data_IF_976851703881
#
_entry.id   IF_976851703881
#
_cell.length_a   1.000
_cell.length_b   1.000
_cell.length_c   1.000
_cell.angle_alpha   90.00
_cell.angle_beta   90.00
_cell.angle_gamma   90.00
#
_symmetry.space_group_name_H-M   'P 1'
#
loop_
_entity.id
_entity.type
_entity.pdbx_description
1 polymer ?
#
# COMPACT_ATOMS: atom_id res chain seq x y z
N UNK A 1 19.95 26.84 -45.79
CA UNK A 1 19.16 28.39 -44.86
C UNK A 1 19.25 27.72 -43.23
N UNK A 2 20.58 28.14 -42.58
CA UNK A 2 20.67 27.69 -41.04
C UNK A 2 19.00 27.51 -40.35
N UNK A 3 18.71 26.74 -39.60
CA UNK A 3 18.85 27.14 -37.49
C UNK A 3 19.29 25.78 -36.78
N UNK A 4 20.61 26.35 -36.19
CA UNK A 4 20.94 25.29 -35.06
C UNK A 4 20.48 26.23 -34.05
N UNK A 5 19.38 25.28 -33.47
CA UNK A 5 19.47 24.90 -31.58
C UNK A 5 20.29 24.13 -30.92
N UNK A 6 21.23 24.97 -30.59
CA UNK A 6 22.43 24.68 -29.48
C UNK A 6 22.23 23.59 -27.93
N UNK A 7 22.58 22.71 -27.76
CA UNK A 7 22.57 22.39 -26.27
C UNK A 7 22.51 23.28 -25.10
N UNK A 8 21.99 22.96 -23.81
CA UNK A 8 22.41 23.11 -22.74
C UNK A 8 22.40 22.23 -21.64
N UNK A 9 23.51 21.64 -21.83
CA UNK A 9 23.49 20.78 -20.36
C UNK A 9 23.48 21.47 -19.09
N UNK A 10 22.52 21.39 -18.39
CA UNK A 10 22.43 21.97 -17.17
C UNK A 10 23.23 20.86 -16.30
N UNK A 11 24.64 21.32 -16.09
CA UNK A 11 25.17 20.96 -14.93
C UNK A 11 24.76 21.01 -13.41
N UNK A 12 23.81 19.69 -13.24
CA UNK A 12 23.37 20.55 -11.53
C UNK A 12 24.04 19.95 -10.77
N UNK A 13 24.80 20.96 -10.05
CA UNK A 13 25.73 21.10 -8.79
C UNK A 13 25.55 20.15 -7.82
N UNK A 14 25.72 18.82 -7.28
CA UNK A 14 25.76 18.58 -6.35
C UNK A 14 26.28 19.10 -4.97
N UNK A 15 25.27 19.70 -4.69
CA UNK A 15 25.58 19.97 -3.05
C UNK A 15 25.34 19.38 -1.65
N UNK A 16 25.80 18.46 -1.15
CA UNK A 16 25.76 17.83 0.09
C UNK A 16 25.79 18.37 1.47
N UNK A 17 24.81 18.49 1.59
CA UNK A 17 24.66 19.24 3.14
C UNK A 17 24.64 17.86 4.24
N UNK A 18 25.20 18.06 4.73
CA UNK A 18 25.82 16.97 6.01
C UNK A 18 25.19 17.42 7.06
N UNK A 19 25.05 15.98 8.17
CA UNK A 19 24.61 16.15 9.53
C UNK A 19 22.93 16.42 10.08
N UNK A 20 22.52 15.58 10.34
CA UNK A 20 22.59 15.06 11.87
C UNK A 20 21.80 13.49 11.86
N UNK A 21 22.35 12.41 12.76
CA UNK A 21 21.47 11.47 13.21
C UNK A 21 20.34 11.46 14.12
N UNK A 22 19.00 11.24 14.14
CA UNK A 22 18.19 12.20 14.81
C UNK A 22 18.01 10.85 15.71
N UNK A 23 17.84 11.08 17.60
CA UNK A 23 18.36 11.19 18.44
C UNK A 23 16.96 9.98 18.89
N UNK A 24 16.74 9.01 19.15
CA UNK A 24 15.26 8.16 20.01
C UNK A 24 15.31 9.09 21.22
N UNK A 25 14.29 9.07 20.85
CA UNK A 25 13.37 9.76 22.61
C UNK A 25 12.79 8.51 23.20
N UNK A 26 13.91 8.41 24.65
CA UNK A 26 13.26 7.73 25.54
C UNK A 26 12.29 8.61 25.93
N UNK A 27 11.14 8.16 26.38
CA UNK A 27 9.75 8.76 27.24
C UNK A 27 10.16 8.15 28.69
N UNK A 28 11.26 9.11 29.58
CA UNK A 28 10.68 8.91 31.17
C UNK A 28 9.40 9.15 31.55
N UNK A 29 8.98 8.05 31.83
CA UNK A 29 8.08 8.12 33.11
C UNK A 29 8.46 8.38 34.19
N UNK A 30 7.96 9.79 34.81
CA UNK A 30 8.24 10.28 36.01
C UNK A 30 7.13 12.14 36.10
N UNK A 31 5.89 11.19 37.49
CA UNK A 31 5.47 12.29 37.69
C UNK A 31 4.10 12.24 37.77
N UNK A 32 3.19 11.46 38.18
CA UNK A 32 2.37 12.15 39.35
C UNK A 32 1.36 11.61 40.57
N UNK A 33 1.29 12.53 41.56
CA UNK A 33 1.60 12.79 42.98
C UNK A 33 0.17 11.50 43.21
N UNK A 34 0.12 11.16 44.52
CA UNK A 34 -1.06 10.43 45.59
C UNK A 34 -1.91 11.98 45.89
N UNK A 35 -3.34 11.68 45.87
CA UNK A 35 -4.17 11.82 47.20
C UNK A 35 -5.79 11.90 46.13
N UNK A 36 -6.26 10.98 47.08
CA UNK A 36 -7.79 10.83 47.52
C UNK A 36 -9.09 11.00 46.81
N UNK A 37 -10.28 10.90 47.15
CA UNK A 37 -11.26 10.24 45.77
C UNK A 37 -12.40 10.84 46.52
N UNK A 38 -13.43 10.22 45.14
CA UNK A 38 -14.89 10.44 45.04
C UNK A 38 -15.59 11.59 43.88
N UNK A 39 -15.21 10.79 42.57
CA UNK A 39 -16.53 11.18 41.65
C UNK A 39 -17.08 9.61 40.77
N UNK A 40 -18.74 9.05 41.15
CA UNK A 40 -18.70 8.08 40.30
C UNK A 40 -19.56 8.61 39.22
N UNK A 41 -19.41 8.33 37.83
CA UNK A 41 -19.93 8.58 36.53
C UNK A 41 -19.94 6.94 36.36
N UNK A 42 -20.84 6.25 35.93
CA UNK A 42 -21.34 4.95 35.34
C UNK A 42 -21.70 5.37 33.78
N UNK A 43 -20.57 4.62 32.46
CA UNK A 43 -21.44 4.65 31.75
C UNK A 43 -20.73 3.64 30.52
N UNK A 44 -21.15 2.11 30.50
CA UNK A 44 -21.25 1.42 29.62
C UNK A 44 -20.55 0.34 29.19
N UNK A 45 -20.28 -0.99 29.51
CA UNK A 45 -20.39 -1.61 29.49
C UNK A 45 -18.55 -2.88 29.74
N UNK A 46 -18.91 -3.86 30.29
CA UNK A 46 -17.49 -4.79 30.65
C UNK A 46 -17.47 -4.36 32.14
N UNK A 47 -18.20 -5.50 32.83
CA UNK A 47 -17.73 -5.64 34.70
C UNK A 47 -17.14 -7.19 34.56
N UNK A 48 -15.78 -6.97 34.55
CA UNK A 48 -14.79 -7.96 35.52
C UNK A 48 -14.94 -7.66 36.72
N UNK A 49 -16.02 -8.81 37.28
CA UNK A 49 -16.21 -8.37 38.79
C UNK A 49 -14.85 -9.01 39.44
N UNK A 50 -14.30 -8.21 39.70
CA UNK A 50 -12.50 -8.66 40.69
C UNK A 50 -13.21 -8.19 42.21
N UNK A 51 -13.90 -9.70 42.97
CA UNK A 51 -14.19 -9.01 44.60
C UNK A 51 -12.94 -8.83 45.76
N UNK A 52 -12.54 -7.86 45.70
CA UNK A 52 -11.31 -7.62 46.87
C UNK A 52 -12.08 -7.92 47.98
N UNK A 53 -11.69 -8.55 48.96
CA UNK A 53 -12.26 -9.30 50.38
C UNK A 53 -10.75 -8.39 51.08
N UNK A 54 -11.52 -7.41 51.99
CA UNK A 54 -10.39 -6.64 52.88
C UNK A 54 -10.49 -6.82 54.19
N UNK A 55 -9.95 -7.40 55.44
CA UNK A 55 -9.84 -7.11 56.47
C UNK A 55 -10.96 -7.82 57.66
N UNK A 56 -10.04 -8.55 58.59
CA UNK A 56 -10.70 -8.78 59.94
C UNK A 56 -10.36 -10.20 60.52
N UNK A 57 -9.18 -10.51 61.98
CA UNK A 57 -9.08 -11.48 62.94
C UNK A 57 -9.99 -12.28 63.21
N UNK A 58 -9.60 -13.52 63.39
CA UNK A 58 -9.59 -14.25 64.77
C UNK A 58 -9.17 -15.71 64.39
N UNK A 59 -8.59 -16.55 65.85
CA UNK A 59 -8.13 -17.91 66.19
C UNK A 59 -9.22 -18.91 66.01
N UNK A 60 -8.21 -19.70 65.44
CA UNK A 60 -8.28 -21.44 66.09
C UNK A 60 -9.29 -22.50 65.99
N UNK A 61 -9.13 -23.28 65.19
CA UNK A 61 -8.98 -24.63 65.86
C UNK A 61 -8.62 -25.82 64.72
N UNK A 62 -7.89 -26.71 65.01
CA UNK A 62 -7.25 -27.91 64.02
C UNK A 62 -8.52 -28.55 63.98
N UNK A 63 -9.17 -29.01 62.72
CA UNK A 63 -9.67 -30.20 62.37
C UNK A 63 -9.16 -30.81 61.11
N UNK A 64 -8.48 -32.06 60.77
CA UNK A 64 -8.28 -32.22 59.05
C UNK A 64 -8.96 -33.26 58.81
N UNK A 65 -9.76 -32.38 57.88
CA UNK A 65 -10.75 -33.37 56.56
C UNK A 65 -9.99 -33.30 55.07
N UNK A 66 -9.36 -34.54 54.92
CA UNK A 66 -8.76 -34.77 53.62
C UNK A 66 -9.72 -34.60 52.40
N UNK A 67 -10.03 -33.78 51.96
CA UNK A 67 -11.38 -33.04 50.50
C UNK A 67 -10.67 -33.11 49.53
N UNK A 68 -10.87 -33.79 48.47
CA UNK A 68 -10.00 -34.16 47.52
C UNK A 68 -11.02 -32.88 46.10
N UNK A 69 -10.05 -31.47 46.80
CA UNK A 69 -10.66 -30.61 45.16
C UNK A 69 -10.78 -31.61 44.18
N UNK A 70 -11.86 -31.83 43.77
CA UNK A 70 -11.83 -32.56 42.34
C UNK A 70 -12.00 -30.37 41.51
N UNK A 71 -10.72 -30.63 40.98
CA UNK A 71 -10.14 -29.14 39.97
C UNK A 71 -11.21 -29.54 38.63
N UNK A 72 -13.20 -28.67 39.00
CA UNK A 72 -13.94 -29.19 37.91
C UNK A 72 -13.49 -28.28 37.06
N UNK A 73 -12.69 -28.51 36.02
CA UNK A 73 -11.99 -27.37 34.47
C UNK A 73 -13.69 -27.89 34.30
N UNK A 74 -13.98 -26.09 34.10
CA UNK A 74 -15.56 -25.55 33.69
C UNK A 74 -15.43 -26.00 32.46
N UNK A 75 -16.30 -27.02 32.04
CA UNK A 75 -16.58 -27.52 30.36
C UNK A 75 -17.10 -26.79 30.03
N UNK A 76 -16.91 -26.12 28.81
CA UNK A 76 -17.72 -24.88 28.07
C UNK A 76 -18.90 -25.08 27.86
N UNK A 77 -20.06 -24.69 28.75
CA UNK A 77 -21.34 -24.98 28.41
C UNK A 77 -21.90 -25.32 26.91
N UNK A 78 -22.53 -25.76 26.70
CA UNK A 78 -22.65 -26.34 24.95
C UNK A 78 -23.81 -25.04 24.26
N UNK A 79 -24.09 -23.46 25.16
CA UNK A 79 -24.96 -22.59 25.03
C UNK A 79 -23.56 -21.84 23.80
N UNK A 80 -22.33 -21.47 24.89
CA UNK A 80 -20.98 -20.73 24.60
C UNK A 80 -20.31 -21.44 23.33
N UNK A 81 -20.10 -22.56 22.77
CA UNK A 81 -19.86 -23.30 21.76
C UNK A 81 -20.57 -23.17 20.43
N UNK A 82 -21.85 -23.03 20.81
CA UNK A 82 -23.07 -22.68 19.78
C UNK A 82 -22.76 -21.40 19.34
N UNK A 83 -22.45 -20.57 20.51
CA UNK A 83 -22.65 -18.96 19.86
C UNK A 83 -21.59 -18.40 19.14
N UNK A 84 -20.16 -19.28 19.26
CA UNK A 84 -18.87 -19.06 18.98
C UNK A 84 -19.11 -19.48 17.37
N UNK A 85 -19.70 -20.87 16.86
CA UNK A 85 -19.98 -21.09 16.09
C UNK A 85 -20.79 -20.33 15.22
N UNK A 86 -22.28 -19.75 15.54
CA UNK A 86 -22.48 -19.00 14.66
C UNK A 86 -22.13 -17.70 14.24
N UNK A 87 -21.11 -17.14 15.08
CA UNK A 87 -20.04 -15.94 14.93
C UNK A 87 -19.08 -16.42 14.37
N UNK A 88 -18.71 -17.11 13.92
CA UNK A 88 -17.63 -17.80 12.71
C UNK A 88 -18.76 -17.95 11.37
N UNK A 89 -19.75 -18.96 11.27
CA UNK A 89 -20.28 -18.43 10.83
C UNK A 89 -20.98 -17.56 9.64
N UNK A 90 -21.37 -16.56 10.75
CA UNK A 90 -21.57 -14.90 10.47
C UNK A 90 -20.23 -14.10 10.06
N UNK A 91 -19.23 -14.48 10.18
CA UNK A 91 -18.02 -14.18 9.69
C UNK A 91 -17.07 -14.33 8.29
N UNK A 92 -17.34 -15.59 8.02
CA UNK A 92 -17.26 -16.41 6.70
C UNK A 92 -18.45 -15.86 5.40
N UNK A 93 -20.05 -15.87 6.52
CA UNK A 93 -20.79 -15.18 5.36
C UNK A 93 -20.13 -13.58 4.79
N UNK A 94 -19.86 -12.80 6.20
CA UNK A 94 -19.59 -11.10 6.04
C UNK A 94 -18.43 -11.05 4.89
N UNK A 95 -17.42 -12.61 5.27
CA UNK A 95 -16.15 -12.26 4.48
C UNK A 95 -16.36 -12.59 2.44
N UNK A 96 -17.20 -13.60 1.91
CA UNK A 96 -17.76 -13.89 1.13
C UNK A 96 -18.76 -12.93 0.73
N UNK A 97 -19.15 -12.11 1.59
CA UNK A 97 -19.93 -11.16 0.57
C UNK A 97 -18.67 -9.80 0.35
N UNK A 98 -18.17 -9.53 0.65
CA UNK A 98 -16.88 -8.84 0.61
C UNK A 98 -16.31 -9.37 -0.24
N UNK A 99 -15.95 -10.23 -0.58
CA UNK A 99 -15.47 -10.89 -1.74
C UNK A 99 -16.27 -10.58 -3.07
N UNK A 100 -17.73 -10.68 -2.89
CA UNK A 100 -18.58 -10.84 -4.41
C UNK A 100 -18.21 -9.40 -4.66
N UNK A 101 -18.84 -8.49 -3.33
CA UNK A 101 -18.65 -7.45 -3.91
C UNK A 101 -17.48 -6.89 -4.91
N UNK A 102 -16.23 -7.20 -4.13
CA UNK A 102 -15.30 -6.87 -4.25
C UNK A 102 -14.81 -7.27 -6.25
N UNK A 103 -14.94 -8.70 -6.46
CA UNK A 103 -15.10 -8.99 -7.62
C UNK A 103 -16.05 -8.53 -8.79
N UNK A 104 -17.36 -8.17 -8.03
CA UNK A 104 -18.41 -7.51 -9.00
C UNK A 104 -17.72 -5.97 -9.46
N UNK A 105 -17.22 -5.00 -8.62
CA UNK A 105 -17.20 -3.99 -8.40
C UNK A 105 -15.86 -3.86 -9.16
N UNK A 106 -14.83 -4.86 -9.61
CA UNK A 106 -13.85 -4.58 -10.10
C UNK A 106 -14.10 -5.34 -11.61
N UNK A 107 -14.91 -6.07 -11.75
CA UNK A 107 -15.30 -6.59 -12.99
C UNK A 107 -16.30 -5.55 -13.75
N UNK A 108 -17.06 -4.47 -12.74
CA UNK A 108 -17.67 -3.39 -13.27
C UNK A 108 -16.47 -2.09 -13.69
N UNK A 109 -16.09 -1.89 -13.19
CA UNK A 109 -14.58 -0.70 -13.47
C UNK A 109 -14.13 -1.35 -14.26
N UNK A 110 -13.52 -2.19 -14.87
CA UNK A 110 -12.68 -2.89 -15.73
C UNK A 110 -13.69 -2.82 -17.06
N UNK A 111 -15.05 -2.98 -17.14
CA UNK A 111 -16.63 -3.17 -17.94
C UNK A 111 -16.51 -1.77 -18.45
N UNK A 112 -16.31 -1.13 -17.55
CA UNK A 112 -16.83 0.69 -17.66
C UNK A 112 -15.38 1.26 -18.17
N UNK A 113 -14.24 0.74 -18.11
CA UNK A 113 -12.98 1.50 -18.33
C UNK A 113 -13.12 0.94 -20.24
N UNK A 114 -13.34 -0.40 -20.28
CA UNK A 114 -13.06 -0.57 -21.71
C UNK A 114 -14.06 -0.25 -22.56
N UNK A 115 -15.45 0.00 -21.81
CA UNK A 115 -16.47 0.78 -22.53
C UNK A 115 -16.06 1.89 -22.79
N UNK A 116 -15.41 2.61 -22.13
CA UNK A 116 -15.07 3.87 -22.62
C UNK A 116 -13.73 4.21 -23.16
N UNK A 117 -12.97 3.41 -23.43
CA UNK A 117 -12.38 3.30 -24.35
C UNK A 117 -13.03 2.77 -25.91
N UNK A 118 -14.05 1.92 -25.70
CA UNK A 118 -14.45 1.69 -27.57
C UNK A 118 -15.09 2.96 -27.77
N UNK A 119 -15.97 3.05 -26.52
CA UNK A 119 -16.94 4.20 -27.10
C UNK A 119 -15.92 5.77 -27.57
N UNK A 120 -14.95 5.67 -27.47
CA UNK A 120 -14.09 7.01 -27.61
C UNK A 120 -13.41 6.41 -29.22
N UNK A 121 -13.00 5.47 -29.37
CA UNK A 121 -12.67 5.42 -30.59
C UNK A 121 -13.97 5.05 -31.85
N UNK A 122 -15.23 4.36 -30.87
CA UNK A 122 -16.34 4.97 -32.09
C UNK A 122 -16.79 6.10 -32.32
N UNK A 123 -16.81 6.61 -31.74
CA UNK A 123 -17.26 8.35 -31.42
C UNK A 123 -16.04 9.11 -32.20
N UNK A 124 -14.98 8.90 -32.53
CA UNK A 124 -14.24 9.47 -33.69
C UNK A 124 -14.25 9.22 -35.10
N UNK A 125 -14.66 7.52 -35.21
CA UNK A 125 -15.37 7.07 -36.45
C UNK A 125 -16.65 7.65 -37.05
N UNK A 126 -17.29 7.86 -36.42
CA UNK A 126 -18.33 8.59 -36.71
C UNK A 126 -18.90 9.12 -37.88
N UNK A 127 -17.69 9.62 -38.89
CA UNK A 127 -17.61 9.98 -40.08
C UNK A 127 -17.32 8.98 -40.99
N UNK A 128 -16.88 7.28 -40.72
CA UNK A 128 -16.65 6.92 -42.14
C UNK A 128 -15.22 6.80 -42.10
N UNK A 129 -14.63 8.36 -42.16
CA UNK A 129 -13.05 8.38 -42.20
C UNK A 129 -12.04 7.39 -40.92
N UNK A 130 -11.19 6.52 -40.75
CA UNK A 130 -10.53 6.35 -39.82
C UNK A 130 -9.67 7.84 -39.67
N UNK A 131 -9.61 8.44 -38.42
CA UNK A 131 -8.41 9.35 -38.00
C UNK A 131 -7.43 8.45 -37.85
N UNK A 132 -6.59 8.37 -38.36
CA UNK A 132 -5.12 7.50 -38.19
C UNK A 132 -4.10 8.14 -37.34
N UNK A 133 -4.38 9.51 -37.70
CA UNK A 133 -3.18 10.39 -36.99
C UNK A 133 -3.89 10.33 -35.53
N UNK A 134 -4.72 10.98 -35.17
CA UNK A 134 -5.71 10.99 -34.27
C UNK A 134 -5.54 9.71 -33.56
N UNK A 135 -5.70 8.67 -33.79
CA UNK A 135 -5.43 7.29 -33.12
C UNK A 135 -4.09 6.98 -32.96
N UNK A 136 -2.92 7.09 -34.02
CA UNK A 136 -1.38 7.66 -33.67
C UNK A 136 -1.45 7.81 -32.14
N UNK A 137 -1.58 8.91 -32.60
CA UNK A 137 -1.33 10.21 -31.35
C UNK A 137 -1.78 9.58 -30.21
N UNK A 138 -3.44 9.03 -29.74
CA UNK A 138 -3.77 8.69 -28.44
C UNK A 138 -2.99 7.44 -28.19
N UNK A 139 -2.65 6.45 -29.30
CA UNK A 139 -1.86 5.66 -28.68
C UNK A 139 -0.24 5.77 -28.19
N UNK A 140 0.40 6.92 -28.91
CA UNK A 140 1.77 6.96 -28.50
C UNK A 140 1.42 7.89 -27.26
N UNK A 141 0.80 8.56 -27.13
CA UNK A 141 0.86 9.33 -25.98
C UNK A 141 0.54 8.49 -24.87
N UNK A 142 -0.34 7.11 -24.88
CA UNK A 142 -0.77 6.18 -23.76
C UNK A 142 0.50 5.59 -23.51
N UNK A 143 1.01 4.93 -24.47
CA UNK A 143 2.50 4.23 -24.17
C UNK A 143 3.69 5.50 -23.59
N UNK A 144 3.63 6.44 -24.04
CA UNK A 144 5.03 7.87 -23.98
C UNK A 144 4.21 7.77 -22.38
N UNK A 145 2.82 8.21 -21.77
CA UNK A 145 3.01 8.41 -20.71
C UNK A 145 2.94 7.65 -19.83
N UNK A 146 2.81 6.32 -19.95
CA UNK A 146 2.71 5.31 -18.93
C UNK A 146 4.49 5.02 -18.85
N UNK A 147 5.26 5.30 -19.98
CA UNK A 147 6.54 4.83 -19.28
C UNK A 147 7.17 6.32 -18.78
N UNK A 148 7.01 7.36 -19.39
CA UNK A 148 7.11 8.60 -18.67
C UNK A 148 7.17 8.86 -17.00
N UNK A 149 5.77 7.87 -16.63
CA UNK A 149 5.32 7.94 -15.72
C UNK A 149 6.04 7.45 -14.44
N UNK A 150 6.99 6.33 -15.01
CA UNK A 150 8.57 5.82 -14.05
C UNK A 150 9.15 6.84 -14.24
N UNK A 151 9.78 7.61 -15.23
CA UNK A 151 10.76 8.61 -14.69
C UNK A 151 10.18 9.63 -13.69
N UNK A 152 9.13 10.22 -13.93
CA UNK A 152 8.23 10.97 -13.11
C UNK A 152 8.45 10.85 -11.33
N UNK A 153 7.54 9.15 -10.75
CA UNK A 153 7.72 8.89 -10.01
C UNK A 153 9.15 8.65 -9.73
N UNK A 154 10.01 8.43 -10.24
CA UNK A 154 11.20 8.21 -9.70
C UNK A 154 12.42 9.46 -9.57
N UNK A 155 11.89 10.79 -9.77
CA UNK A 155 12.21 12.32 -9.81
C UNK A 155 11.52 12.59 -8.62
N UNK A 156 10.03 12.15 -8.69
CA UNK A 156 9.23 12.74 -7.30
C UNK A 156 9.66 11.79 -5.96
N UNK A 157 10.08 10.65 -6.26
CA UNK A 157 10.30 9.80 -5.01
C UNK A 157 11.36 10.38 -4.28
N UNK A 158 12.72 10.50 -5.07
CA UNK A 158 13.38 11.41 -4.61
C UNK A 158 13.71 12.56 -4.27
N UNK A 159 12.87 13.57 -5.15
CA UNK A 159 13.01 15.22 -4.89
C UNK A 159 12.38 15.66 -4.29
N UNK A 160 10.99 14.89 -3.90
CA UNK A 160 9.68 15.34 -3.27
C UNK A 160 9.63 15.00 -1.91
N UNK A 161 9.68 13.25 -1.87
CA UNK A 161 9.08 12.11 -0.85
C UNK A 161 10.38 12.20 -0.51
N UNK A 162 11.25 11.99 -0.48
CA UNK A 162 12.36 11.76 0.47
C UNK A 162 13.19 13.24 1.06
N UNK A 163 12.66 14.17 0.52
CA UNK A 163 13.42 16.11 0.64
C UNK A 163 12.34 16.57 1.62
N UNK A 164 11.27 17.19 0.55
CA UNK A 164 10.27 17.77 1.08
C UNK A 164 9.16 17.72 1.53
N UNK A 165 8.85 16.14 1.31
CA UNK A 165 7.47 15.33 1.61
C UNK A 165 7.74 14.11 2.76
N UNK A 166 8.95 14.59 2.91
CA UNK A 166 9.81 13.29 3.97
C UNK A 166 8.22 12.82 5.02
N UNK A 167 7.45 13.84 6.00
CA UNK A 167 7.13 13.50 6.89
C UNK A 167 5.30 12.95 6.46
N UNK A 168 5.71 13.21 4.94
CA UNK A 168 4.13 12.06 4.51
C UNK A 168 4.59 10.91 4.18
N UNK A 169 5.73 10.56 3.37
CA UNK A 169 6.47 9.85 2.85
C UNK A 169 6.71 8.68 3.94
N UNK A 170 7.47 8.99 5.30
CA UNK A 170 8.07 8.17 6.34
C UNK A 170 7.07 7.39 7.13
N UNK A 171 5.40 7.46 6.69
CA UNK A 171 4.70 6.26 7.11
C UNK A 171 4.82 5.46 6.59
N UNK A 172 5.36 5.46 5.01
CA UNK A 172 5.18 4.34 4.54
C UNK A 172 6.52 3.22 4.55
N UNK A 173 7.66 3.99 5.16
CA UNK A 173 8.88 3.30 5.46
C UNK A 173 8.58 2.60 6.67
N UNK A 174 8.19 2.90 7.62
CA UNK A 174 8.18 2.50 9.22
C UNK A 174 6.78 1.23 8.79
N UNK A 175 6.89 0.44 9.80
CA UNK A 175 6.24 -0.59 10.09
C UNK A 175 4.55 -0.05 10.76
N UNK A 176 3.23 -0.70 10.17
CA UNK A 176 2.49 -0.55 10.43
C UNK A 176 1.24 -1.38 10.30
N UNK A 177 0.19 -1.18 10.87
CA UNK A 177 -1.10 -1.65 10.65
C UNK A 177 -2.33 -0.95 10.27
N UNK A 178 -3.26 -1.70 9.48
CA UNK A 178 -4.27 -0.84 9.05
C UNK A 178 -4.16 -0.51 7.29
N UNK A 179 -4.71 -0.25 6.63
CA UNK A 179 -5.84 -0.14 5.24
C UNK A 179 -5.14 1.00 4.84
N UNK A 180 -5.18 2.34 5.49
CA UNK A 180 -4.33 3.52 4.27
C UNK A 180 -3.70 4.35 5.08
N UNK A 181 -2.53 4.69 4.26
CA UNK A 181 -1.40 5.79 5.02
C UNK A 181 -1.76 7.32 4.71
N UNK A 182 -0.85 7.80 5.09
CA UNK A 182 -0.45 9.20 4.78
C UNK A 182 0.05 9.22 3.52
N UNK A 183 0.80 8.62 2.90
CA UNK A 183 1.25 8.62 1.45
C UNK A 183 0.57 7.82 0.74
N UNK A 184 -0.96 7.97 0.72
CA UNK A 184 -1.75 7.13 -0.28
C UNK A 184 -2.43 8.64 -0.89
N UNK A 185 -2.19 9.61 -0.31
CA UNK A 185 -2.41 10.93 -0.44
C UNK A 185 -1.68 11.42 -1.96
N UNK A 186 -0.61 11.08 -2.18
CA UNK A 186 0.52 10.89 -3.07
C UNK A 186 -0.26 10.02 -4.92
N UNK A 187 -0.98 9.34 -4.52
CA UNK A 187 -1.76 8.51 -4.80
C UNK A 187 -2.87 9.30 -6.54
N UNK A 188 -3.57 9.74 -4.94
CA UNK A 188 -4.80 10.93 -5.25
C UNK A 188 -4.56 11.56 -5.81
N UNK A 189 -3.41 12.55 -5.78
CA UNK A 189 -2.82 14.02 -6.39
C UNK A 189 -2.65 13.66 -7.50
N UNK A 190 -1.96 12.28 -7.75
CA UNK A 190 -1.38 11.94 -9.32
C UNK A 190 -3.12 11.54 -10.33
N UNK A 191 -3.52 10.69 -9.62
CA UNK A 191 -4.98 10.35 -10.16
C UNK A 191 -5.86 11.33 -10.81
N UNK A 192 -5.69 12.74 -10.13
CA UNK A 192 -6.52 13.80 -10.43
C UNK A 192 -6.55 14.40 -11.89
N UNK A 193 -4.81 14.46 -12.32
CA UNK A 193 -4.70 14.82 -13.32
C UNK A 193 -4.97 14.16 -14.83
N UNK A 194 -4.92 12.65 -14.31
CA UNK A 194 -5.32 11.70 -15.02
C UNK A 194 -6.92 11.55 -15.46
N UNK A 195 -7.76 11.61 -14.54
CA UNK A 195 -8.98 11.79 -14.64
C UNK A 195 -9.55 13.12 -15.28
N UNK A 196 -8.88 13.83 -15.15
CA UNK A 196 -9.31 15.22 -15.96
C UNK A 196 -8.76 15.13 -17.16
N UNK A 197 -7.87 14.91 -17.43
CA UNK A 197 -7.20 14.25 -19.15
C UNK A 197 -7.90 13.19 -19.87
N UNK A 198 -8.58 12.62 -19.30
CA UNK A 198 -9.77 11.63 -19.69
C UNK A 198 -10.36 11.78 -19.63
N UNK A 199 -11.46 13.06 -18.98
CA UNK A 199 -12.59 13.29 -19.18
C UNK A 199 -12.61 14.19 -20.31
N UNK A 200 -11.26 15.44 -20.80
CA UNK A 200 -11.54 15.95 -21.16
C UNK A 200 -11.34 15.36 -22.54
N UNK A 201 -10.56 14.29 -22.60
CA UNK A 201 -10.19 13.58 -24.02
C UNK A 201 -11.17 12.22 -24.12
N UNK A 202 -11.98 12.35 -23.17
CA UNK A 202 -13.95 11.57 -23.11
C UNK A 202 -14.84 12.51 -24.20
N UNK A 203 -14.68 13.55 -23.55
CA UNK A 203 -16.28 14.93 -24.13
C UNK A 203 -15.73 15.78 -25.16
N UNK A 204 -15.11 15.71 -25.80
CA UNK A 204 -14.20 16.41 -26.99
C UNK A 204 -13.96 15.83 -27.86
N UNK A 205 -14.02 16.44 -29.34
CA UNK A 205 -13.68 15.57 -30.36
C UNK A 205 -12.04 16.17 -31.10
N UNK A 206 -11.47 15.62 -31.52
CA UNK A 206 -10.61 16.39 -32.36
C UNK A 206 -8.73 16.22 -31.76
N UNK A 207 -8.09 16.07 -32.55
CA UNK A 207 -6.79 15.41 -32.32
C UNK A 207 -6.43 15.52 -30.90
N UNK A 208 -6.55 16.88 -30.33
CA UNK A 208 -5.92 17.27 -29.35
C UNK A 208 -6.63 16.39 -28.51
N UNK A 209 -8.13 16.74 -28.28
CA UNK A 209 -8.78 15.24 -26.96
C UNK A 209 -8.14 14.45 -27.10
N UNK A 210 -7.45 13.46 -28.66
CA UNK A 210 -7.53 12.45 -28.53
C UNK A 210 -5.69 12.15 -27.91
N UNK A 211 -5.15 13.03 -28.05
CA UNK A 211 -3.73 13.14 -26.92
C UNK A 211 -3.99 13.25 -25.47
N UNK A 212 -5.16 14.08 -24.93
CA UNK A 212 -5.50 14.28 -23.30
C UNK A 212 -6.19 12.91 -23.66
N UNK A 213 -6.88 12.10 -23.89
CA UNK A 213 -7.17 10.94 -23.54
C UNK A 213 -6.64 9.46 -23.65
N UNK A 214 -4.94 9.75 -24.70
CA UNK A 214 -4.19 9.12 -24.38
C UNK A 214 -3.24 8.88 -23.48
N UNK A 215 -3.11 10.47 -23.42
CA UNK A 215 -2.15 10.62 -21.96
C UNK A 215 -2.65 10.64 -20.31
N UNK A 216 -3.87 10.68 -20.58
CA UNK A 216 -4.87 9.91 -18.89
C UNK A 216 -4.68 8.86 -18.98
N UNK A 217 -4.93 7.92 -19.75
CA UNK A 217 -4.96 6.34 -20.07
C UNK A 217 -3.55 5.50 -19.56
N UNK A 218 -2.64 6.25 -20.05
CA UNK A 218 -0.96 5.61 -20.20
C UNK A 218 -0.86 6.43 -18.49
N UNK A 219 -1.27 7.49 -18.03
CA UNK A 219 -1.05 7.91 -16.09
C UNK A 219 -2.08 6.74 -15.76
N UNK A 220 -2.89 6.42 -16.08
CA UNK A 220 -3.86 5.57 -15.25
C UNK A 220 -3.38 4.21 -15.41
N UNK A 221 -3.16 3.40 -16.78
CA UNK A 221 -2.28 2.72 -16.79
C UNK A 221 -1.06 2.52 -15.62
N UNK A 222 -0.22 3.33 -15.51
CA UNK A 222 0.77 3.34 -14.83
C UNK A 222 0.20 3.42 -13.04
N UNK A 223 -0.55 4.11 -12.88
CA UNK A 223 -1.14 4.29 -11.59
C UNK A 223 -1.59 2.68 -10.99
N UNK A 224 -2.39 1.62 -11.81
CA UNK A 224 -3.02 0.73 -11.59
C UNK A 224 -1.69 -0.45 -11.69
N UNK A 225 -0.69 -0.36 -12.42
CA UNK A 225 0.13 -1.49 -12.31
C UNK A 225 1.09 -1.16 -11.25
N UNK A 226 1.50 0.32 -10.40
CA UNK A 226 1.79 0.96 -9.50
C UNK A 226 1.10 0.53 -8.57
N UNK A 227 -0.38 0.26 -8.27
CA UNK A 227 -0.72 0.00 -7.30
C UNK A 227 -0.97 -1.83 -7.38
N UNK A 228 -1.07 -2.47 -8.02
CA UNK A 228 -0.64 -4.07 -8.09
C UNK A 228 0.52 -4.09 -7.55
N UNK A 229 1.53 -3.93 -7.91
CA UNK A 229 3.21 -4.21 -7.91
C UNK A 229 3.70 -3.41 -6.43
N UNK A 230 3.31 -2.49 -6.37
CA UNK A 230 3.84 -1.68 -4.80
C UNK A 230 2.88 -2.29 -3.87
N UNK A 231 1.39 -1.59 -4.00
CA UNK A 231 0.81 -2.10 -2.79
C UNK A 231 0.65 -3.64 -2.60
N UNK A 232 0.35 -3.90 -3.65
CA UNK A 232 0.15 -5.42 -3.33
C UNK A 232 1.15 -6.23 -3.45
N UNK A 233 2.27 -6.19 -4.49
CA UNK A 233 3.28 -7.42 -3.90
C UNK A 233 3.92 -6.75 -3.39
N UNK A 234 4.84 -5.59 -3.13
CA UNK A 234 5.90 -5.26 -2.61
C UNK A 234 5.03 -5.02 -1.10
N UNK A 235 4.02 -4.61 -0.34
CA UNK A 235 3.57 -4.03 0.73
C UNK A 235 2.69 -5.23 1.30
N UNK A 236 2.46 -5.84 0.11
CA UNK A 236 1.55 -7.20 1.08
C UNK A 236 0.01 -7.07 1.05
N UNK A 237 -0.57 -5.23 0.76
CA UNK A 237 -1.47 -4.67 1.23
C UNK A 237 -3.03 -5.93 0.78
N UNK A 238 -2.65 -6.58 -0.51
CA UNK A 238 -3.64 -7.39 -1.36
C UNK A 238 -2.96 -8.70 -1.71
N UNK A 239 -3.56 -9.55 -1.91
CA UNK A 239 -3.22 -10.31 -3.10
C UNK A 239 -3.41 -10.19 -4.59
N UNK A 240 -2.14 -10.44 -4.93
CA UNK A 240 -1.67 -10.03 -6.38
C UNK A 240 -1.92 -11.29 -7.36
N UNK A 241 -2.03 -12.61 -7.13
CA UNK A 241 -2.03 -13.71 -7.41
C UNK A 241 -0.78 -14.16 -8.38
N UNK A 242 -0.97 -15.03 -9.40
CA UNK A 242 0.21 -15.08 -10.06
C UNK A 242 1.08 -14.21 -10.44
N UNK A 243 1.19 -13.16 -10.35
CA UNK A 243 1.95 -11.91 -10.53
C UNK A 243 3.35 -11.55 -9.56
N UNK A 244 2.95 -12.64 -8.16
CA UNK A 244 3.90 -12.55 -7.05
C UNK A 244 5.08 -13.60 -7.28
N UNK A 245 4.87 -14.60 -8.61
CA UNK A 245 5.77 -15.61 -9.31
C UNK A 245 6.71 -15.63 -10.37
N UNK A 246 6.36 -14.15 -11.13
CA UNK A 246 6.88 -13.99 -12.13
C UNK A 246 8.68 -13.02 -11.73
N UNK A 247 9.96 -13.66 -12.18
CA UNK A 247 10.97 -13.29 -11.61
C UNK A 247 11.12 -11.90 -11.82
N UNK A 248 10.64 -11.67 -12.70
CA UNK A 248 10.58 -9.57 -12.67
C UNK A 248 10.27 -8.85 -11.51
N UNK A 249 9.29 -9.05 -10.84
CA UNK A 249 8.15 -8.50 -10.56
C UNK A 249 8.94 -9.02 -8.89
N UNK A 250 9.64 -10.06 -8.70
CA UNK A 250 10.16 -10.41 -7.55
C UNK A 250 11.54 -9.62 -7.42
N UNK A 251 12.22 -9.40 -8.73
CA UNK A 251 13.56 -8.51 -8.80
C UNK A 251 13.12 -7.02 -8.09
N UNK A 252 11.86 -6.72 -9.12
CA UNK A 252 11.09 -5.29 -8.23
C UNK A 252 10.80 -5.29 -7.06
N UNK A 253 10.38 -6.45 -6.33
CA UNK A 253 10.50 -6.14 -4.89
C UNK A 253 11.59 -6.34 -4.21
N UNK A 254 12.24 -7.25 -4.40
CA UNK A 254 13.60 -6.90 -3.92
C UNK A 254 14.13 -6.00 -3.72
N UNK A 255 14.40 -5.05 -4.87
CA UNK A 255 15.12 -3.97 -5.14
C UNK A 255 14.36 -2.79 -4.14
N UNK A 256 12.95 -2.92 -4.64
CA UNK A 256 12.22 -1.69 -3.55
C UNK A 256 12.33 -2.00 -1.88
N UNK A 257 12.76 -3.55 -1.57
CA UNK A 257 12.59 -3.76 0.29
C UNK A 257 14.26 -3.55 0.16
N UNK A 258 15.28 -3.40 -0.47
CA UNK A 258 16.41 -2.46 -0.38
C UNK A 258 16.25 -0.86 0.19
N UNK A 259 15.49 -0.36 -0.92
CA UNK A 259 15.13 0.90 -0.97
C UNK A 259 14.83 1.54 0.61
N UNK A 260 13.96 0.82 1.62
CA UNK A 260 13.09 0.65 2.60
C UNK A 260 14.09 -0.25 3.20
N UNK A 261 15.15 -0.74 3.36
CA UNK A 261 16.57 -0.72 3.96
C UNK A 261 17.10 0.44 4.41
N UNK A 262 17.06 1.57 3.84
CA UNK A 262 17.93 2.80 3.59
C UNK A 262 19.34 2.64 3.15
N UNK A 263 19.50 1.55 2.11
CA UNK A 263 20.44 0.97 1.96
C UNK A 263 21.22 1.97 0.58
N UNK A 264 22.24 2.23 0.65
CA UNK A 264 22.93 3.17 -1.21
C UNK A 264 22.54 4.67 -0.78
N UNK A 265 22.38 5.55 0.06
CA UNK A 265 21.22 6.47 0.52
C UNK A 265 20.25 6.31 -0.06
N UNK A 266 19.28 5.36 -0.30
CA UNK A 266 18.12 5.43 -0.29
C UNK A 266 17.91 4.73 -1.51
N UNK A 267 18.78 4.57 -2.52
CA UNK A 267 18.39 4.02 -3.28
C UNK A 267 18.30 2.42 -3.68
N UNK A 268 16.96 2.32 -4.55
CA UNK A 268 16.78 2.70 -5.68
C UNK A 268 15.18 3.86 -5.16
N UNK A 269 15.09 4.94 -6.59
CA UNK A 269 13.60 5.20 -6.52
C UNK A 269 12.42 5.06 -6.70
N UNK A 270 13.03 4.28 -8.45
CA UNK A 270 11.85 4.10 -9.15
C UNK A 270 11.40 2.16 -8.73
N UNK A 271 10.44 2.55 -9.59
CA UNK A 271 9.30 1.07 -9.07
C UNK A 271 10.05 0.04 -10.28
N UNK A 272 9.62 0.11 -11.24
CA UNK A 272 10.32 -0.98 -12.57
C UNK A 272 11.96 -0.82 -12.87
N UNK A 273 12.20 0.60 -12.27
CA UNK A 273 13.94 0.53 -13.13
C UNK A 273 14.66 0.64 -11.56
N UNK A 274 14.39 -0.02 -10.90
CA UNK A 274 14.84 0.40 -9.40
C UNK A 274 16.24 -1.00 -9.71
N UNK A 275 15.93 -1.97 -9.92
CA UNK A 275 17.02 -2.60 -10.51
C UNK A 275 18.39 -2.23 -11.55
N UNK A 276 17.94 -1.17 -12.04
CA UNK A 276 19.00 -0.65 -12.78
C UNK A 276 19.88 0.62 -12.13
N UNK A 277 19.20 1.34 -11.35
CA UNK A 277 19.39 2.35 -10.08
C UNK A 277 20.31 1.13 -8.81
N UNK A 278 19.78 0.24 -8.85
CA UNK A 278 20.91 -0.48 -8.19
C UNK A 278 22.09 -0.89 -9.02
N UNK A 279 22.42 -1.35 -9.93
CA UNK A 279 23.34 -1.49 -11.18
C UNK A 279 24.51 -0.54 -10.62
N UNK A 280 23.45 0.80 -11.22
CA UNK A 280 24.69 2.25 -11.15
C UNK A 280 25.40 2.30 -9.69
N UNK A 281 24.31 1.53 -8.79
CA UNK A 281 25.26 2.05 -7.70
C UNK A 281 26.26 0.81 -6.95
N UNK A 282 26.60 0.04 -7.77
CA UNK A 282 26.88 -1.46 -7.30
C UNK A 282 26.24 -2.23 -6.76
N UNK A 283 24.97 -2.02 -6.01
CA UNK A 283 23.94 -3.19 -5.25
C UNK A 283 23.76 -4.40 -6.11
N UNK A 284 23.78 -4.92 -6.76
CA UNK A 284 23.54 -5.73 -7.58
C UNK A 284 23.70 -6.89 -6.41
N UNK A 285 24.80 -7.55 -5.89
CA UNK A 285 25.03 -8.66 -4.73
C UNK A 285 23.92 -8.39 -3.58
N UNK A 286 23.56 -6.88 -3.10
CA UNK A 286 22.86 -6.80 -2.04
C UNK A 286 21.09 -6.68 -2.74
N UNK A 287 20.99 -6.69 -4.10
CA UNK A 287 19.91 -7.34 -4.80
C UNK A 287 19.39 -8.71 -5.43
N UNK A 288 20.36 -9.61 -5.23
CA UNK A 288 20.71 -11.33 -5.58
C UNK A 288 20.47 -11.81 -3.95
N UNK A 289 21.07 -11.31 -3.44
CA UNK A 289 20.66 -11.91 -1.65
C UNK A 289 19.47 -11.79 -1.40
N UNK A 290 18.71 -10.32 -1.87
CA UNK A 290 16.95 -9.88 -0.90
C UNK A 290 16.15 -10.66 -1.81
N UNK A 291 16.66 -11.31 -3.63
CA UNK A 291 15.57 -11.87 -4.32
C UNK A 291 15.81 -13.74 -3.59
N UNK A 292 17.24 -14.36 -3.46
CA UNK A 292 16.96 -15.86 -2.70
C UNK A 292 16.54 -15.66 -1.24
N UNK A 293 16.24 -14.67 -0.60
CA UNK A 293 15.31 -14.16 1.06
C UNK A 293 14.32 -14.59 0.19
N UNK A 294 13.47 -13.89 -0.66
CA UNK A 294 12.04 -13.53 -1.13
C UNK A 294 11.98 -14.93 -1.27
N UNK A 295 12.32 -15.40 -2.25
CA UNK A 295 11.84 -16.84 -3.04
C UNK A 295 11.91 -17.97 -1.91
N UNK A 296 12.96 -18.12 -0.77
CA UNK A 296 12.89 -19.06 0.18
C UNK A 296 11.95 -18.82 0.92
N UNK A 297 11.23 -17.86 1.31
CA UNK A 297 10.26 -17.58 1.70
C UNK A 297 8.77 -18.16 1.16
N UNK A 298 8.50 -17.57 -0.21
CA UNK A 298 7.64 -17.77 -1.22
C UNK A 298 7.35 -19.39 -1.28
N UNK A 299 8.70 -20.34 -1.01
CA UNK A 299 8.69 -22.13 -1.46
C UNK A 299 8.62 -22.15 -0.17
N UNK A 300 8.43 -21.79 1.10
CA UNK A 300 8.23 -22.00 2.63
C UNK A 300 6.80 -21.69 3.00
N UNK A 301 6.08 -21.16 2.39
CA UNK A 301 4.47 -20.68 2.98
C UNK A 301 3.28 -21.63 2.66
N UNK A 302 2.86 -22.50 3.40
CA UNK A 302 1.88 -23.73 3.92
C UNK A 302 0.50 -23.53 2.54
N UNK A 303 0.59 -22.76 1.44
CA UNK A 303 -1.04 -22.50 1.07
C UNK A 303 -0.96 -22.28 -0.25
N UNK A 304 0.29 -23.09 -1.06
CA UNK A 304 -0.21 -23.39 -2.41
C UNK A 304 -0.26 -25.04 -2.70
N UNK A 305 -1.61 -25.19 -2.65
CA UNK A 305 -1.61 -26.54 -3.14
C UNK A 305 -3.66 -26.46 -3.25
#
# INVERSE_FOLDING_TARGET
MAFAMSSSLTLFQYQSFGKKPFFSRRRDFAGCSMMNPLVARCNRATEICCVVRKDGEAESLVEAENDQLEEEVMKPTSIDSFSVVLRSERKKAERRTYLVAAMASSLGFTFMAAAAVYYRFAWQMEGGAVPLTEMMGTFSLAVGSAVGMEYWARWAHRALWHTSLWHMHESHHRPRDGPFELNDVFALINAFPAVALLAFGFFHRGFFSGLCFGAGLGITLYGMAYMFVHDGLVHRRFPVGPIATVPYFQWVAAAHQIHHADKFNGVPYGLFLGHKELEEVGGMEALEREIKRGVKVFSSSPNQS
#
